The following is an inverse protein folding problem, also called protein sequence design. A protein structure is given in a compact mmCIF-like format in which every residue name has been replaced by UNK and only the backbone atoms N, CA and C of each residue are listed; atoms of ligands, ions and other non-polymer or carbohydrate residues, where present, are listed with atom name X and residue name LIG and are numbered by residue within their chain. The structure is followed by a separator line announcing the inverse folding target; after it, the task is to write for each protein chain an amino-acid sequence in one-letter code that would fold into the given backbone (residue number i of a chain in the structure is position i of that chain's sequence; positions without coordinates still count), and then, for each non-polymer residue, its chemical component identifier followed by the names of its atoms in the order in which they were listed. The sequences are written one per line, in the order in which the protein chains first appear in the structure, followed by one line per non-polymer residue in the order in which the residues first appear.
data_IF_284698044863
#
_entry.id   IF_284698044863
#
_cell.length_a   1.000
_cell.length_b   1.000
_cell.length_c   1.000
_cell.angle_alpha   90.00
_cell.angle_beta   90.00
_cell.angle_gamma   90.00
#
_symmetry.space_group_name_H-M   'P 1'
#
loop_
_entity.id
_entity.type
_entity.pdbx_description
1 polymer ?
#
# COMPACT_ATOMS: atom_id res chain seq x y z
N UNK A 1 7.48 3.46 -33.17
CA UNK A 1 7.95 1.80 -33.33
C UNK A 1 8.94 1.69 -32.39
N UNK A 2 8.67 0.70 -31.19
CA UNK A 2 9.43 -0.17 -30.56
C UNK A 2 9.42 -1.75 -30.61
N UNK A 3 10.77 -1.96 -30.25
CA UNK A 3 10.97 -3.68 -30.80
C UNK A 3 10.13 -4.34 -29.98
N UNK A 4 10.37 -5.84 -31.60
CA UNK A 4 9.54 -6.73 -30.77
C UNK A 4 10.11 -7.91 -30.20
N UNK A 5 9.95 -8.25 -28.88
CA UNK A 5 9.84 -9.26 -27.95
C UNK A 5 10.08 -11.16 -28.44
N UNK A 6 10.93 -11.73 -28.79
CA UNK A 6 10.63 -12.65 -29.79
C UNK A 6 10.18 -13.69 -28.74
N UNK A 7 9.14 -13.97 -29.58
CA UNK A 7 8.27 -14.99 -29.34
C UNK A 7 8.55 -16.25 -29.67
N UNK A 8 9.49 -17.33 -29.37
CA UNK A 8 9.96 -18.76 -29.39
C UNK A 8 8.50 -19.61 -29.46
N UNK A 9 8.08 -20.01 -30.41
CA UNK A 9 6.65 -21.36 -30.00
C UNK A 9 7.63 -22.34 -30.66
N UNK A 10 7.43 -23.51 -30.19
CA UNK A 10 7.59 -24.76 -30.23
C UNK A 10 6.23 -25.43 -30.12
N UNK A 11 5.84 -26.03 -31.37
CA UNK A 11 4.64 -27.19 -31.37
C UNK A 11 5.02 -28.31 -30.74
N UNK A 12 4.05 -28.97 -30.43
CA UNK A 12 3.84 -30.72 -30.40
C UNK A 12 3.89 -31.52 -29.10
N UNK A 13 2.02 -31.45 -28.93
CA UNK A 13 1.89 -32.59 -27.58
C UNK A 13 2.49 -33.91 -27.18
N UNK A 14 1.99 -34.36 -26.11
CA UNK A 14 0.36 -35.07 -26.08
C UNK A 14 0.07 -34.35 -24.75
N UNK A 15 -1.39 -34.26 -24.38
CA UNK A 15 -2.16 -34.10 -23.41
C UNK A 15 -2.04 -35.15 -22.43
N UNK A 16 -1.92 -34.41 -20.99
CA UNK A 16 -1.43 -34.95 -19.53
C UNK A 16 -1.75 -33.91 -18.42
N UNK A 17 -3.11 -33.90 -17.51
CA UNK A 17 -3.31 -33.23 -16.57
C UNK A 17 -2.26 -32.58 -15.92
N UNK A 18 -2.35 -31.02 -16.03
CA UNK A 18 -1.35 -30.13 -15.23
C UNK A 18 -1.43 -29.68 -14.09
N UNK A 19 -1.14 -30.45 -12.99
CA UNK A 19 -1.27 -30.12 -11.53
C UNK A 19 -0.33 -28.81 -11.42
N UNK A 20 -0.79 -27.52 -11.25
CA UNK A 20 -0.02 -25.97 -11.09
C UNK A 20 0.13 -25.69 -9.55
N UNK A 21 0.85 -26.48 -8.86
CA UNK A 21 2.28 -26.08 -7.85
C UNK A 21 2.71 -25.64 -7.97
N UNK A 22 3.11 -24.26 -7.88
CA UNK A 22 4.67 -23.57 -7.66
C UNK A 22 5.45 -24.16 -7.32
N UNK A 23 6.35 -24.72 -7.94
CA UNK A 23 7.66 -25.52 -8.06
C UNK A 23 8.65 -24.70 -7.29
N UNK A 24 8.89 -24.51 -6.05
CA UNK A 24 10.29 -23.92 -5.14
C UNK A 24 11.01 -24.96 -4.99
N UNK A 25 12.54 -24.09 -5.07
CA UNK A 25 13.70 -25.01 -5.47
C UNK A 25 14.39 -25.04 -5.96
N UNK A 26 15.71 -24.70 -6.14
CA UNK A 26 16.95 -24.69 -7.39
C UNK A 26 17.23 -26.28 -7.40
N UNK A 27 16.53 -26.92 -8.51
CA UNK A 27 17.53 -28.28 -8.47
C UNK A 27 16.22 -29.35 -9.41
N UNK A 28 16.68 -30.33 -10.42
CA UNK A 28 15.75 -31.14 -11.04
C UNK A 28 15.39 -32.62 -10.03
N UNK A 29 14.20 -32.16 -9.74
CA UNK A 29 13.56 -33.43 -8.77
C UNK A 29 13.46 -34.87 -9.56
N UNK A 30 14.02 -35.47 -8.24
CA UNK A 30 13.79 -36.75 -8.95
C UNK A 30 12.31 -37.15 -9.47
N UNK A 31 12.64 -38.18 -10.63
CA UNK A 31 11.31 -38.52 -11.35
C UNK A 31 10.68 -39.50 -11.06
N UNK A 32 9.72 -40.31 -11.80
CA UNK A 32 9.31 -41.50 -11.44
C UNK A 32 10.13 -42.74 -11.58
N UNK A 33 10.93 -42.76 -12.68
CA UNK A 33 11.92 -42.98 -13.43
C UNK A 33 12.93 -43.30 -12.94
N UNK A 34 13.24 -42.44 -12.48
CA UNK A 34 14.74 -42.25 -11.38
C UNK A 34 14.11 -42.71 -9.69
N UNK A 35 13.38 -42.90 -9.45
CA UNK A 35 12.53 -43.58 -8.55
C UNK A 35 12.39 -45.11 -8.60
N UNK A 36 12.32 -45.39 -9.56
CA UNK A 36 12.18 -47.09 -10.13
C UNK A 36 13.56 -47.22 -10.42
N UNK A 37 14.47 -46.79 -10.89
CA UNK A 37 16.16 -46.76 -11.21
C UNK A 37 16.92 -47.21 -9.68
N UNK A 38 16.30 -46.28 -8.60
CA UNK A 38 16.87 -46.03 -7.71
C UNK A 38 15.97 -47.64 -6.45
N UNK A 39 14.60 -48.18 -6.49
CA UNK A 39 14.14 -48.99 -6.77
C UNK A 39 15.19 -50.32 -6.85
N UNK A 40 15.35 -51.00 -8.16
CA UNK A 40 15.89 -51.52 -9.40
C UNK A 40 17.50 -51.45 -8.21
N UNK A 41 18.07 -50.48 -8.25
CA UNK A 41 19.79 -50.74 -7.60
C UNK A 41 19.27 -50.79 -6.17
N UNK A 42 18.60 -50.98 -5.47
CA UNK A 42 18.49 -51.17 -4.10
C UNK A 42 18.39 -52.96 -4.11
N UNK A 43 17.19 -53.02 -5.08
CA UNK A 43 17.22 -54.83 -4.71
C UNK A 43 18.31 -55.37 -5.45
N UNK A 44 19.43 -55.18 -6.03
CA UNK A 44 20.46 -55.42 -6.03
C UNK A 44 21.91 -55.14 -5.31
N UNK A 45 21.66 -54.35 -4.56
CA UNK A 45 22.56 -53.69 -3.61
C UNK A 45 23.62 -52.88 -3.87
N UNK A 46 23.24 -52.27 -4.87
CA UNK A 46 24.36 -51.08 -5.47
C UNK A 46 24.38 -50.01 -4.57
N UNK A 47 25.36 -49.20 -4.44
CA UNK A 47 25.67 -48.35 -3.44
C UNK A 47 25.56 -47.08 -4.36
N UNK A 48 24.50 -46.23 -3.42
CA UNK A 48 23.92 -44.71 -3.88
C UNK A 48 24.70 -43.66 -4.71
N UNK A 49 26.33 -44.44 -5.11
CA UNK A 49 27.18 -43.50 -5.78
C UNK A 49 27.02 -44.45 -7.14
N UNK A 50 26.66 -45.63 -7.37
CA UNK A 50 26.41 -46.34 -8.39
C UNK A 50 25.32 -46.50 -9.12
N UNK A 51 23.91 -46.23 -8.11
CA UNK A 51 22.64 -45.78 -8.69
C UNK A 51 22.96 -44.30 -9.63
N UNK A 52 23.54 -43.47 -8.55
CA UNK A 52 23.57 -41.88 -8.97
C UNK A 52 23.65 -41.54 -10.45
N UNK A 53 25.01 -42.72 -10.70
CA UNK A 53 25.52 -42.41 -12.22
C UNK A 53 25.08 -42.37 -13.29
N UNK A 54 24.35 -43.52 -12.61
CA UNK A 54 22.75 -44.46 -13.91
C UNK A 54 22.15 -43.94 -14.14
N UNK A 55 21.40 -42.94 -13.70
CA UNK A 55 20.47 -41.70 -13.40
C UNK A 55 20.89 -40.51 -13.74
N UNK A 56 21.80 -40.01 -13.90
CA UNK A 56 22.54 -38.93 -13.98
C UNK A 56 22.60 -37.95 -13.19
N UNK A 57 22.87 -38.23 -11.87
CA UNK A 57 21.95 -37.40 -10.43
C UNK A 57 23.47 -37.31 -9.42
N UNK A 58 23.61 -36.25 -8.47
CA UNK A 58 24.41 -36.07 -8.08
C UNK A 58 24.33 -37.50 -6.67
N UNK A 59 24.81 -38.46 -6.60
CA UNK A 59 24.89 -39.21 -5.10
C UNK A 59 24.20 -38.59 -3.84
N UNK A 60 24.08 -37.57 -3.29
CA UNK A 60 23.95 -37.21 -2.05
C UNK A 60 22.39 -36.93 -2.49
N UNK A 61 21.81 -36.58 -3.76
CA UNK A 61 20.47 -36.95 -4.35
C UNK A 61 19.81 -38.12 -3.60
N UNK A 62 19.84 -38.97 -4.18
CA UNK A 62 19.77 -40.62 -3.97
C UNK A 62 19.78 -41.21 -2.47
N UNK A 63 21.16 -40.47 -1.93
CA UNK A 63 21.36 -41.28 -0.48
C UNK A 63 20.45 -40.92 -0.09
N UNK A 64 19.95 -39.49 0.09
CA UNK A 64 19.07 -38.77 1.23
C UNK A 64 17.39 -38.89 0.55
N UNK A 65 17.38 -39.52 -0.61
CA UNK A 65 15.73 -40.10 -1.00
C UNK A 65 16.00 -41.36 -0.47
N UNK A 66 16.63 -42.37 -0.21
CA UNK A 66 17.03 -43.70 0.10
C UNK A 66 16.67 -43.55 2.04
N UNK A 67 17.49 -42.24 2.26
CA UNK A 67 17.40 -42.46 3.77
C UNK A 67 15.95 -42.19 4.36
N UNK A 68 15.45 -40.99 3.49
CA UNK A 68 14.14 -40.61 3.68
C UNK A 68 12.53 -41.66 3.48
N UNK A 69 12.96 -42.44 2.32
CA UNK A 69 11.66 -43.61 1.93
C UNK A 69 12.49 -45.00 1.74
N UNK A 70 13.36 -44.89 2.10
CA UNK A 70 14.21 -46.61 2.07
C UNK A 70 14.20 -47.13 3.39
N UNK A 71 14.12 -48.44 3.64
CA UNK A 71 14.01 -49.35 5.66
C UNK A 71 14.88 -50.08 5.02
N UNK A 72 16.04 -50.84 6.18
CA UNK A 72 16.74 -51.73 6.44
C UNK A 72 15.88 -53.11 6.55
N UNK A 73 16.06 -54.02 5.68
CA UNK A 73 15.77 -55.90 6.71
C UNK A 73 16.69 -56.33 6.69
N UNK A 74 16.70 -57.19 8.11
CA UNK A 74 17.69 -58.21 8.71
C UNK A 74 17.31 -59.70 8.10
N UNK A 75 18.04 -60.16 7.32
CA UNK A 75 17.84 -61.30 6.67
C UNK A 75 18.05 -62.46 7.96
N UNK A 76 17.92 -63.66 8.06
CA UNK A 76 17.90 -64.76 9.16
C UNK A 76 19.32 -64.90 9.47
N UNK A 77 20.13 -64.87 8.27
CA UNK A 77 21.25 -65.01 8.35
C UNK A 77 22.00 -63.77 8.63
N UNK A 78 21.38 -62.82 9.47
CA UNK A 78 21.90 -61.27 9.69
C UNK A 78 22.50 -61.06 8.94
N UNK A 79 22.06 -60.75 7.66
CA UNK A 79 22.61 -60.08 6.02
C UNK A 79 21.62 -58.67 6.47
N UNK A 80 22.03 -57.26 6.10
CA UNK A 80 21.25 -56.18 6.12
C UNK A 80 20.60 -55.96 4.60
N UNK A 81 19.84 -56.14 3.95
CA UNK A 81 19.33 -55.43 3.02
C UNK A 81 18.56 -54.08 3.05
N UNK A 82 18.80 -53.39 1.88
CA UNK A 82 18.69 -51.98 2.15
C UNK A 82 16.90 -52.45 0.89
N UNK A 83 15.70 -52.23 1.29
CA UNK A 83 14.71 -52.03 0.58
C UNK A 83 13.99 -50.45 0.46
N UNK A 84 13.59 -50.05 -0.77
CA UNK A 84 13.30 -49.12 -1.39
C UNK A 84 11.89 -49.36 -2.08
N UNK A 85 10.94 -48.79 -2.19
CA UNK A 85 9.90 -48.47 -3.12
C UNK A 85 8.75 -46.76 -3.88
N UNK A 86 9.36 -47.75 -4.83
CA UNK A 86 9.28 -46.25 -5.88
C UNK A 86 7.65 -45.41 -5.74
N UNK A 87 6.77 -46.43 -5.69
CA UNK A 87 5.58 -45.79 -5.39
C UNK A 87 5.16 -45.35 -4.13
N UNK A 88 5.59 -45.91 -3.07
CA UNK A 88 5.42 -45.50 -1.90
C UNK A 88 6.01 -44.19 -1.70
N UNK A 89 7.21 -43.99 -1.94
CA UNK A 89 8.57 -43.04 -2.08
C UNK A 89 7.36 -41.90 -3.27
N UNK A 90 7.21 -41.96 -4.02
CA UNK A 90 6.44 -40.80 -4.73
C UNK A 90 5.26 -40.54 -4.31
N UNK A 91 4.64 -41.36 -3.42
CA UNK A 91 2.92 -40.55 -3.00
C UNK A 91 3.82 -39.76 -1.48
N UNK A 92 4.70 -40.52 -1.18
CA UNK A 92 4.89 -39.79 0.02
C UNK A 92 5.95 -38.50 -0.24
N UNK A 93 6.14 -38.22 -1.26
CA UNK A 93 7.30 -37.21 -1.97
C UNK A 93 5.86 -36.30 -2.32
N UNK A 94 4.66 -36.75 -3.00
CA UNK A 94 3.58 -36.07 -3.12
C UNK A 94 3.01 -35.36 -2.06
N UNK A 95 2.76 -36.15 -1.42
CA UNK A 95 2.14 -35.71 0.12
C UNK A 95 2.91 -34.74 1.00
N UNK A 96 4.13 -34.74 1.43
CA UNK A 96 5.15 -34.22 1.47
C UNK A 96 5.44 -32.26 0.64
N UNK A 97 4.53 -32.67 -0.55
CA UNK A 97 4.51 -31.56 -1.55
C UNK A 97 3.70 -30.25 -1.58
N UNK A 98 2.86 -31.03 -0.86
CA UNK A 98 1.16 -30.26 -0.65
C UNK A 98 1.75 -28.88 0.51
N UNK A 99 2.90 -28.89 1.39
CA UNK A 99 2.79 -28.22 2.79
C UNK A 99 2.14 -26.87 2.98
N UNK A 100 1.01 -27.21 3.22
CA UNK A 100 -0.20 -25.87 3.15
C UNK A 100 0.30 -25.34 4.33
N UNK A 101 1.21 -24.49 5.18
CA UNK A 101 1.41 -23.64 5.89
C UNK A 101 -0.09 -23.01 5.94
N UNK A 102 -0.64 -23.44 7.05
CA UNK A 102 -2.03 -22.41 7.19
C UNK A 102 -1.27 -20.47 7.31
N UNK A 103 -2.22 -19.48 6.71
CA UNK A 103 -1.62 -18.27 6.28
C UNK A 103 -1.95 -17.88 7.90
N UNK A 104 -1.31 -16.93 7.90
CA UNK A 104 -1.43 -15.98 9.47
C UNK A 104 -2.90 -15.37 9.56
N UNK A 105 -3.38 -15.14 8.72
CA UNK A 105 -4.81 -14.50 8.79
C UNK A 105 -5.65 -16.00 8.60
N UNK A 106 -5.21 -16.68 8.62
CA UNK A 106 -6.44 -17.77 8.59
C UNK A 106 -5.88 -18.40 10.33
N UNK A 107 -4.88 -18.51 11.06
CA UNK A 107 -4.38 -18.90 11.62
C UNK A 107 -5.33 -17.98 13.15
N UNK A 108 -5.24 -16.58 13.24
CA UNK A 108 -5.16 -15.84 14.06
C UNK A 108 -6.28 -14.67 13.91
N UNK A 109 -8.08 -15.44 14.14
CA UNK A 109 -8.91 -14.61 13.96
C UNK A 109 -9.15 -13.48 14.59
N UNK A 110 -8.30 -13.09 15.62
CA UNK A 110 -8.32 -11.89 16.08
C UNK A 110 -7.41 -10.76 15.01
N UNK A 111 -6.14 -11.03 14.60
CA UNK A 111 -5.42 -10.27 13.56
C UNK A 111 -6.38 -10.36 12.26
N UNK A 112 -6.94 -11.34 11.76
CA UNK A 112 -8.10 -11.08 10.67
C UNK A 112 -8.54 -9.88 10.62
N UNK A 113 -9.69 -10.26 11.94
CA UNK A 113 -10.85 -9.22 12.52
C UNK A 113 -10.54 -7.53 12.55
N UNK A 114 -9.14 -7.21 13.03
CA UNK A 114 -8.23 -6.34 12.83
C UNK A 114 -8.00 -5.52 11.27
N UNK A 115 -7.46 -6.68 10.32
CA UNK A 115 -7.28 -6.61 9.06
C UNK A 115 -8.50 -6.17 8.32
N UNK A 116 -9.64 -6.76 8.69
CA UNK A 116 -10.78 -6.50 7.71
C UNK A 116 -11.23 -5.02 8.11
N UNK A 117 -11.05 -5.03 9.67
CA UNK A 117 -12.25 -3.37 9.79
C UNK A 117 -11.30 -2.16 9.03
N UNK A 118 -9.54 -2.51 8.81
CA UNK A 118 -8.87 -1.56 8.49
C UNK A 118 -8.93 -1.80 6.55
N UNK A 119 -9.62 -2.71 6.29
CA UNK A 119 -9.47 -2.60 5.27
C UNK A 119 -11.02 -2.27 4.40
N UNK A 120 -12.41 -2.36 5.10
CA UNK A 120 -13.60 -1.61 5.56
C UNK A 120 -13.31 -0.05 5.36
N UNK A 121 -12.39 0.17 6.39
CA UNK A 121 -12.11 1.75 6.41
C UNK A 121 -11.23 2.38 4.81
N UNK A 122 -11.30 1.55 4.07
CA UNK A 122 -10.32 1.37 2.87
C UNK A 122 -8.84 1.79 2.50
N UNK A 123 -8.46 1.75 4.04
CA UNK A 123 -6.54 1.90 4.05
C UNK A 123 -6.17 0.82 3.07
N UNK A 124 -5.04 1.40 2.84
CA UNK A 124 -4.41 0.19 2.10
C UNK A 124 -3.41 -0.90 2.50
N UNK A 125 -3.08 -2.28 1.70
CA UNK A 125 -2.32 -3.35 2.88
C UNK A 125 -1.02 -2.48 3.37
N UNK A 126 -0.33 -1.55 2.71
CA UNK A 126 1.03 -1.00 3.67
C UNK A 126 0.79 -0.21 4.48
N UNK A 127 -0.47 -0.06 4.02
CA UNK A 127 -0.63 1.12 5.48
C UNK A 127 -1.03 0.05 6.71
N UNK A 128 -1.59 -0.48 6.61
CA UNK A 128 -2.15 -1.45 7.10
C UNK A 128 -1.03 -2.38 8.37
N UNK A 129 -0.20 -2.79 7.60
CA UNK A 129 1.16 -3.58 8.13
C UNK A 129 2.00 -2.31 8.74
N UNK A 130 2.51 -1.22 7.95
CA UNK A 130 3.00 -0.25 8.98
C UNK A 130 2.27 0.40 10.24
N UNK A 131 1.04 0.55 10.30
CA UNK A 131 0.25 1.01 11.60
C UNK A 131 0.06 -0.41 12.53
N UNK A 132 0.21 -1.77 11.87
CA UNK A 132 0.32 -2.65 12.82
C UNK A 132 1.57 -2.91 13.53
N UNK A 133 2.67 -2.79 13.03
CA UNK A 133 4.15 -2.58 13.06
C UNK A 133 4.11 -1.40 14.21
N UNK A 134 3.58 -0.37 14.30
CA UNK A 134 3.52 0.91 14.88
C UNK A 134 2.24 0.80 16.61
N UNK A 135 1.51 0.33 16.39
CA UNK A 135 0.42 0.02 17.16
C UNK A 135 0.50 -1.04 18.02
N UNK A 136 1.03 -1.78 17.14
CA UNK A 136 1.30 -3.17 18.22
C UNK A 136 2.97 -3.49 18.06
N UNK A 137 3.63 -2.51 18.87
CA UNK A 137 5.28 -2.46 19.05
C UNK A 137 6.36 -3.68 20.13
N UNK A 138 5.17 -4.13 20.89
CA UNK A 138 5.13 -5.08 21.72
C UNK A 138 4.54 -6.73 21.42
N UNK A 139 3.90 -6.36 20.10
CA UNK A 139 3.28 -8.06 19.90
C UNK A 139 3.80 -8.73 18.76
N UNK A 140 4.58 -9.09 18.21
CA UNK A 140 4.76 -9.61 16.47
C UNK A 140 3.76 -10.66 16.23
N UNK A 141 2.43 -10.86 16.96
CA UNK A 141 1.26 -11.81 16.84
C UNK A 141 0.60 -11.03 15.92
N UNK A 142 0.82 -10.19 16.16
CA UNK A 142 -0.92 -8.92 15.39
C UNK A 142 0.03 -7.91 14.42
N UNK A 143 1.80 -8.59 13.94
CA UNK A 143 2.12 -8.04 12.64
C UNK A 143 2.00 -8.57 11.46
N UNK A 144 2.05 -8.35 10.28
CA UNK A 144 1.64 -8.87 9.56
C UNK A 144 2.48 -8.07 8.08
N UNK A 145 3.12 -8.69 6.80
CA UNK A 145 3.84 -7.74 5.73
C UNK A 145 2.42 -7.68 4.96
N UNK A 146 2.57 -6.53 4.23
CA UNK A 146 1.29 -6.03 3.06
C UNK A 146 1.22 -7.52 2.13
N UNK A 147 1.98 -7.96 1.87
CA UNK A 147 2.54 -9.01 0.94
C UNK A 147 1.27 -10.17 1.42
N UNK A 148 1.67 -10.90 2.37
CA UNK A 148 0.53 -11.84 3.15
C UNK A 148 -0.82 -11.45 3.05
N UNK A 149 -1.00 -10.11 3.33
CA UNK A 149 -2.70 -9.23 3.01
C UNK A 149 -2.84 -9.57 1.84
N UNK A 150 -1.97 -9.32 0.50
CA UNK A 150 -2.28 -9.10 -0.42
C UNK A 150 -2.63 -10.51 -1.01
N UNK A 151 -1.86 -11.62 -0.70
CA UNK A 151 -1.82 -12.96 -0.92
C UNK A 151 -3.08 -13.35 -0.49
N UNK A 152 -3.61 -13.35 0.63
CA UNK A 152 -4.65 -13.65 1.45
C UNK A 152 -5.70 -13.07 0.51
N UNK A 153 -6.05 -11.82 -0.62
CA UNK A 153 -7.19 -10.94 -1.09
C UNK A 153 -6.71 -12.09 -2.54
N UNK A 154 -5.89 -12.48 -3.34
CA UNK A 154 -5.88 -12.92 -4.24
C UNK A 154 -6.27 -14.55 -4.33
N UNK A 155 -5.94 -14.96 -3.57
CA UNK A 155 -6.21 -16.09 -3.32
C UNK A 155 -7.22 -16.81 -3.24
N UNK A 156 -7.93 -17.23 -4.76
CA UNK A 156 -9.92 -17.86 -4.47
C UNK A 156 -9.81 -18.77 -3.83
N UNK A 157 -11.10 -18.88 -2.91
CA UNK A 157 -11.61 -20.37 -2.19
C UNK A 157 -12.65 -19.88 -1.43
N UNK A 158 -13.93 -20.67 -1.09
CA UNK A 158 -14.77 -20.28 -0.30
C UNK A 158 -14.39 -20.28 1.36
N UNK A 159 -14.93 -18.99 1.64
CA UNK A 159 -13.94 -18.63 3.16
C UNK A 159 -12.66 -17.54 2.93
N UNK A 160 -12.75 -17.15 2.19
CA UNK A 160 -11.27 -16.22 1.88
C UNK A 160 -11.64 -14.68 2.22
N UNK A 161 -10.61 -14.15 2.35
CA UNK A 161 -10.49 -12.74 2.95
C UNK A 161 -11.06 -11.89 1.63
N UNK A 162 -11.48 -12.49 0.73
CA UNK A 162 -11.91 -11.04 -0.21
C UNK A 162 -13.71 -11.37 -0.17
N UNK A 163 -14.47 -12.65 0.21
CA UNK A 163 -15.13 -12.75 0.44
C UNK A 163 -16.33 -12.14 1.80
N UNK A 164 -15.65 -12.33 2.83
CA UNK A 164 -15.69 -11.79 3.42
C UNK A 164 -16.07 -10.34 3.52
N UNK A 165 -14.94 -9.44 3.09
CA UNK A 165 -14.80 -7.99 3.02
C UNK A 165 -16.12 -7.76 2.18
N UNK A 166 -16.25 -8.55 0.85
CA UNK A 166 -17.33 -7.76 -0.14
C UNK A 166 -18.56 -8.23 0.78
N UNK A 167 -19.09 -8.92 1.63
CA UNK A 167 -19.86 -9.07 2.45
C UNK A 167 -19.72 -7.96 3.81
N UNK A 168 -18.47 -7.63 4.31
CA UNK A 168 -18.61 -6.02 4.98
C UNK A 168 -19.00 -5.35 4.49
N UNK A 169 -18.02 -4.76 3.49
CA UNK A 169 -18.55 -3.39 2.62
C UNK A 169 -19.53 -3.44 1.47
N UNK A 170 -20.14 -4.75 1.14
CA UNK A 170 -21.18 -4.74 0.28
C UNK A 170 -21.04 -4.27 -1.12
N UNK A 171 -19.89 -5.01 -1.69
CA UNK A 171 -19.25 -3.91 -2.50
C UNK A 171 -18.00 -5.24 -3.28
N UNK A 172 -18.15 -4.74 -4.48
CA UNK A 172 -16.47 -6.08 -5.22
C UNK A 172 -15.38 -5.09 -5.54
N UNK A 173 -15.50 -3.85 -4.97
CA UNK A 173 -14.87 -2.61 -4.85
C UNK A 173 -14.25 -2.77 -3.34
N UNK A 174 -13.08 -3.81 -2.81
CA UNK A 174 -12.54 -3.97 -1.57
C UNK A 174 -11.68 -3.08 -1.41
N UNK A 175 -10.64 -2.87 -3.06
CA UNK A 175 -9.64 -2.23 -2.87
C UNK A 175 -9.85 -0.93 -3.57
N UNK A 176 -9.00 0.02 -3.30
CA UNK A 176 -8.48 1.41 -3.69
C UNK A 176 -7.92 1.18 -4.90
N UNK A 177 -8.49 1.22 -6.17
CA UNK A 177 -7.93 0.99 -7.56
C UNK A 177 -7.24 2.14 -8.38
N UNK A 178 -6.17 2.58 -8.04
CA UNK A 178 -5.82 4.03 -9.18
C UNK A 178 -6.13 3.61 -10.59
N UNK A 179 -6.50 5.27 -10.88
CA UNK A 179 -7.15 5.49 -12.22
C UNK A 179 -6.63 5.27 -13.38
N UNK A 180 -6.93 3.99 -13.84
CA UNK A 180 -6.13 3.85 -15.03
C UNK A 180 -5.53 4.96 -16.42
N UNK A 181 -5.97 5.71 -16.10
CA UNK A 181 -5.70 6.28 -17.73
C UNK A 181 -4.99 8.06 -17.19
N UNK A 182 -3.79 8.12 -17.54
CA UNK A 182 -3.23 9.54 -17.49
C UNK A 182 -3.95 10.22 -18.78
N UNK A 183 -4.72 10.99 -18.54
CA UNK A 183 -5.14 12.05 -19.66
C UNK A 183 -4.06 13.15 -20.11
N UNK A 184 -3.90 12.59 -21.75
CA UNK A 184 -2.60 14.19 -21.54
C UNK A 184 -3.26 15.09 -21.62
N UNK A 185 -2.55 15.56 -20.52
CA UNK A 185 -2.75 17.54 -20.34
C UNK A 185 -2.55 17.75 -21.78
N UNK A 186 -3.48 18.80 -21.88
CA UNK A 186 -3.05 19.37 -23.16
C UNK A 186 -1.39 20.79 -23.06
N UNK A 187 -0.81 20.56 -24.03
CA UNK A 187 0.67 21.23 -23.66
C UNK A 187 0.41 22.53 -23.83
N UNK A 188 -1.19 23.12 -23.73
CA UNK A 188 -1.40 24.83 -23.84
C UNK A 188 -2.26 25.38 -22.71
N UNK A 189 -2.08 25.31 -21.60
CA UNK A 189 -3.57 25.90 -20.17
C UNK A 189 -2.25 27.23 -20.36
N UNK A 190 -2.38 28.61 -20.95
CA UNK A 190 -2.08 29.67 -21.64
C UNK A 190 -1.19 30.54 -20.28
N UNK A 191 0.19 30.88 -20.38
CA UNK A 191 0.78 31.34 -19.55
C UNK A 191 -0.03 33.12 -19.37
N UNK A 192 -1.10 32.45 -18.01
CA UNK A 192 -1.21 34.03 -17.66
C UNK A 192 0.14 34.98 -16.76
N UNK A 193 1.32 35.25 -17.08
CA UNK A 193 2.29 35.90 -16.94
C UNK A 193 1.65 37.25 -16.43
N UNK A 194 1.69 37.49 -15.40
CA UNK A 194 1.40 38.80 -14.55
C UNK A 194 0.03 38.49 -13.71
N UNK A 195 0.23 38.15 -12.63
CA UNK A 195 -0.94 38.42 -11.47
C UNK A 195 -0.17 39.47 -10.41
N UNK A 196 -0.55 40.57 -10.30
CA UNK A 196 0.35 41.62 -9.26
C UNK A 196 -0.03 40.58 -7.61
N UNK A 197 -0.85 40.23 -7.43
CA UNK A 197 -0.81 40.08 -5.93
C UNK A 197 0.04 38.86 -5.82
N UNK A 198 0.47 38.28 -6.58
CA UNK A 198 1.64 37.37 -6.11
C UNK A 198 2.96 37.83 -5.51
N UNK A 199 3.94 39.46 -6.49
CA UNK A 199 4.37 39.93 -6.02
C UNK A 199 5.05 39.71 -4.47
N UNK A 200 6.26 39.01 -4.55
CA UNK A 200 7.02 39.13 -3.05
C UNK A 200 6.32 37.98 -2.08
N UNK A 201 4.99 37.49 -2.70
CA UNK A 201 4.87 36.14 -1.87
C UNK A 201 4.89 34.80 -3.11
N UNK A 202 6.17 34.90 -3.80
CA UNK A 202 6.32 33.78 -4.83
C UNK A 202 7.52 32.89 -3.75
N UNK A 203 6.91 31.32 -4.24
CA UNK A 203 7.53 30.36 -3.23
C UNK A 203 9.15 30.84 -2.70
N UNK A 204 9.69 31.27 -3.82
CA UNK A 204 11.37 31.46 -4.08
C UNK A 204 11.39 32.48 -2.64
N UNK A 205 10.64 33.41 -2.16
CA UNK A 205 10.73 34.06 -0.92
C UNK A 205 10.67 33.47 0.88
N UNK A 206 10.23 32.05 0.52
CA UNK A 206 9.98 31.11 1.42
C UNK A 206 10.68 30.83 2.28
N UNK A 207 10.65 31.02 3.64
CA UNK A 207 12.25 30.31 4.57
C UNK A 207 12.38 29.12 4.09
N UNK A 208 13.77 28.76 3.51
CA UNK A 208 13.84 27.16 3.38
C UNK A 208 13.47 26.07 4.52
N UNK A 209 13.57 26.88 6.15
CA UNK A 209 13.33 25.92 7.13
C UNK A 209 12.29 25.11 6.73
N UNK A 210 11.23 25.74 5.90
CA UNK A 210 9.52 25.15 5.43
C UNK A 210 10.01 24.25 4.16
N UNK A 211 10.92 24.16 3.45
CA UNK A 211 11.22 22.88 2.51
C UNK A 211 11.36 21.69 2.69
N UNK A 212 12.08 21.28 3.83
CA UNK A 212 12.61 20.12 4.33
C UNK A 212 11.20 18.88 5.12
N UNK A 213 10.29 19.50 5.43
CA UNK A 213 9.13 19.23 6.30
C UNK A 213 9.61 18.65 7.69
N UNK A 214 10.99 19.36 8.25
CA UNK A 214 10.98 19.28 9.52
C UNK A 214 10.62 20.28 10.79
N UNK A 215 10.22 21.02 10.21
CA UNK A 215 9.68 22.46 11.51
C UNK A 215 7.86 22.29 11.19
N UNK A 216 7.31 21.82 12.22
CA UNK A 216 6.10 22.39 11.90
C UNK A 216 5.32 24.05 11.65
N UNK A 217 4.45 23.59 11.17
CA UNK A 217 3.81 25.13 11.07
C UNK A 217 3.28 25.43 9.92
N UNK A 218 4.03 24.82 8.68
CA UNK A 218 4.21 25.04 7.27
C UNK A 218 2.86 24.07 6.72
N UNK A 219 1.90 24.90 5.78
CA UNK A 219 0.93 24.15 5.36
C UNK A 219 0.48 24.53 4.09
N UNK A 220 0.13 23.26 2.88
CA UNK A 220 0.05 23.35 1.57
C UNK A 220 -1.77 23.54 2.00
N UNK A 221 -1.99 24.31 0.98
CA UNK A 221 -3.28 24.55 0.18
C UNK A 221 -3.72 24.25 -0.99
N UNK A 222 -5.04 23.72 -1.00
CA UNK A 222 -5.20 23.14 -2.50
C UNK A 222 -7.13 23.31 -2.36
N UNK A 223 -7.61 23.94 -3.78
CA UNK A 223 -9.05 23.68 -4.01
C UNK A 223 -9.12 21.90 -4.32
N UNK A 224 -10.55 21.19 -3.89
CA UNK A 224 -10.83 19.89 -4.43
C UNK A 224 -12.63 20.71 -4.93
N UNK A 225 -12.18 21.29 -6.59
CA UNK A 225 -13.42 21.27 -6.84
C UNK A 225 -14.46 20.46 -6.98
N UNK A 226 -15.76 20.71 -6.55
CA UNK A 226 -16.74 19.54 -7.03
C UNK A 226 -17.29 19.88 -8.21
N UNK A 227 -18.66 19.10 -8.61
CA UNK A 227 -19.11 19.04 -10.27
C UNK A 227 -19.65 20.68 -10.39
N UNK A 228 -19.28 20.75 -11.87
CA UNK A 228 -19.62 21.79 -12.36
C UNK A 228 -18.82 23.18 -11.91
N UNK A 229 -18.16 22.51 -11.04
CA UNK A 229 -16.99 24.12 -10.55
C UNK A 229 -17.70 25.29 -9.87
N UNK A 230 -19.03 24.81 -9.19
CA UNK A 230 -19.51 25.50 -8.33
C UNK A 230 -19.31 25.46 -7.01
N UNK A 231 -19.34 24.55 -6.28
CA UNK A 231 -18.56 23.64 -4.81
C UNK A 231 -17.47 23.27 -4.81
N UNK A 232 -16.77 23.53 -3.60
CA UNK A 232 -15.68 22.99 -3.68
C UNK A 232 -15.18 22.64 -2.19
N UNK A 233 -14.19 22.24 -1.64
CA UNK A 233 -13.45 21.90 -0.47
C UNK A 233 -12.36 22.91 -0.44
N UNK A 234 -11.79 23.16 0.78
CA UNK A 234 -10.57 23.54 0.71
C UNK A 234 -9.71 22.95 1.76
N UNK A 235 -8.51 22.38 1.49
CA UNK A 235 -7.57 21.59 1.57
C UNK A 235 -6.69 22.09 2.12
N UNK A 236 -6.22 21.90 3.33
CA UNK A 236 -4.86 22.56 4.10
C UNK A 236 -4.47 21.37 4.76
N UNK A 237 -2.80 20.85 3.94
CA UNK A 237 -2.49 19.81 5.33
C UNK A 237 -1.42 20.37 5.83
N UNK A 238 -0.67 20.29 7.01
CA UNK A 238 0.40 20.69 7.96
C UNK A 238 1.62 19.77 7.37
N UNK A 239 2.54 20.11 6.79
CA UNK A 239 3.81 19.53 6.00
C UNK A 239 4.73 18.43 6.69
N UNK A 240 4.80 18.65 7.91
CA UNK A 240 5.32 17.87 8.88
C UNK A 240 4.48 16.67 9.32
N UNK A 241 3.51 16.55 10.29
CA UNK A 241 2.83 15.34 10.51
C UNK A 241 1.26 15.00 9.67
N UNK A 242 1.13 16.06 8.44
CA UNK A 242 0.07 15.35 7.78
C UNK A 242 -1.55 15.64 7.79
N UNK A 243 -1.11 16.47 9.27
CA UNK A 243 -2.75 17.11 9.53
C UNK A 243 -3.57 17.86 8.42
N UNK A 244 -4.46 17.36 8.59
CA UNK A 244 -5.40 17.70 7.62
C UNK A 244 -6.64 18.47 7.95
N UNK A 245 -7.15 19.85 7.43
CA UNK A 245 -8.52 20.93 7.60
C UNK A 245 -8.96 20.75 6.32
N UNK A 246 -10.17 20.80 6.18
CA UNK A 246 -11.16 20.60 5.66
C UNK A 246 -11.87 21.83 5.54
N UNK A 247 -12.11 22.67 4.24
CA UNK A 247 -13.47 24.02 4.72
C UNK A 247 -14.19 23.01 3.59
N UNK A 248 -15.81 23.68 4.43
CA UNK A 248 -16.54 23.27 3.01
C UNK A 248 -17.26 24.36 2.60
N UNK A 249 -17.29 24.37 1.17
CA UNK A 249 -17.76 25.27 0.30
C UNK A 249 -19.07 24.93 -0.56
N UNK A 250 -20.07 25.14 -0.28
CA UNK A 250 -21.31 24.54 -0.97
C UNK A 250 -21.66 25.14 -2.00
N UNK A 251 -21.59 26.39 -2.49
CA UNK A 251 -22.30 27.16 -3.52
C UNK A 251 -21.01 27.90 -4.02
N UNK A 252 -20.42 28.27 -3.97
CA UNK A 252 -19.23 28.97 -4.31
C UNK A 252 -17.89 29.17 -3.70
N UNK A 253 -17.04 29.66 -4.55
CA UNK A 253 -15.68 29.53 -4.45
C UNK A 253 -14.70 30.76 -4.93
N UNK A 254 -15.29 32.15 -4.91
CA UNK A 254 -14.85 33.11 -4.37
C UNK A 254 -14.05 33.90 -4.03
N UNK A 255 -12.91 34.46 -3.98
CA UNK A 255 -11.73 34.96 -3.27
C UNK A 255 -12.15 35.49 -1.61
N UNK A 256 -13.14 35.81 -1.42
CA UNK A 256 -13.84 36.24 -0.33
C UNK A 256 -13.93 34.94 1.00
N UNK A 257 -14.85 34.24 -0.47
CA UNK A 257 -15.97 32.81 0.78
C UNK A 257 -14.35 32.09 1.13
N UNK A 258 -13.13 32.11 -0.18
CA UNK A 258 -12.13 31.13 0.38
C UNK A 258 -11.81 31.77 1.35
N UNK A 259 -11.20 32.79 1.76
CA UNK A 259 -10.25 33.86 2.84
C UNK A 259 -11.12 33.36 3.83
N UNK A 260 -12.79 33.99 4.38
CA UNK A 260 -13.30 33.58 5.27
C UNK A 260 -13.25 32.31 5.65
N UNK A 261 -13.02 31.17 4.86
CA UNK A 261 -13.64 30.31 5.20
C UNK A 261 -12.07 29.51 5.82
N UNK A 262 -10.63 29.99 5.08
CA UNK A 262 -10.21 29.75 6.02
C UNK A 262 -9.27 30.10 7.11
N UNK A 263 -9.92 31.33 7.35
CA UNK A 263 -9.88 32.29 8.49
C UNK A 263 -10.76 31.32 9.79
N UNK A 264 -11.68 31.05 9.34
CA UNK A 264 -12.26 30.35 10.52
C UNK A 264 -11.47 28.91 10.52
N UNK A 265 -10.86 27.92 9.30
CA UNK A 265 -10.35 26.89 9.31
C UNK A 265 -9.30 27.13 10.99
N UNK A 266 -8.42 28.03 11.00
CA UNK A 266 -6.76 28.06 11.39
C UNK A 266 -7.77 29.08 12.27
N UNK A 267 -9.15 29.71 12.86
CA UNK A 267 -9.21 30.38 14.06
C UNK A 267 -8.32 30.35 15.05
N UNK A 268 -8.43 28.69 15.99
CA UNK A 268 -7.40 28.14 16.70
C UNK A 268 -5.88 27.89 16.44
N UNK A 269 -5.46 28.02 15.76
CA UNK A 269 -3.94 27.50 15.62
C UNK A 269 -3.01 28.52 15.87
N UNK A 270 -2.43 28.66 17.03
CA UNK A 270 -1.63 30.00 17.29
C UNK A 270 -0.31 30.18 16.05
N UNK A 271 0.36 31.21 16.64
CA UNK A 271 1.59 31.56 15.59
C UNK A 271 2.77 30.14 15.45
N UNK A 272 3.02 29.57 16.34
CA UNK A 272 3.58 28.46 15.85
C UNK A 272 2.84 27.58 15.32
N UNK A 273 1.50 27.19 15.66
CA UNK A 273 1.12 25.84 14.48
C UNK A 273 0.39 26.29 13.00
N UNK A 274 0.78 27.66 13.16
CA UNK A 274 0.77 28.60 11.76
C UNK A 274 1.13 29.30 11.48
N UNK A 275 2.40 29.26 10.44
CA UNK A 275 3.90 29.86 10.11
C UNK A 275 3.59 30.42 8.69
N UNK A 276 3.33 29.52 7.95
CA UNK A 276 2.96 29.59 5.97
C UNK A 276 1.99 28.79 5.95
N UNK A 277 1.17 29.49 4.91
CA UNK A 277 0.72 28.62 3.54
C UNK A 277 1.22 28.86 2.70
N UNK A 278 1.26 27.36 1.58
CA UNK A 278 1.64 27.59 0.53
C UNK A 278 0.76 26.63 -0.63
N UNK A 279 0.09 27.88 -1.62
CA UNK A 279 -0.92 27.89 -2.55
C UNK A 279 -0.53 27.61 -3.75
N UNK A 280 -1.45 27.13 -4.85
CA UNK A 280 -1.03 27.58 -6.26
C UNK A 280 -1.62 29.11 -6.56
N UNK A 281 -1.24 29.10 -7.95
CA UNK A 281 -1.90 30.57 -8.57
C UNK A 281 -2.69 30.49 -8.88
N UNK A 282 -4.07 29.59 -7.89
CA UNK A 282 -5.21 29.90 -8.09
C UNK A 282 -6.02 31.66 -8.43
N UNK A 283 -7.22 31.97 -8.92
CA UNK A 283 -7.58 33.26 -8.88
C UNK A 283 -8.39 33.25 -7.77
N UNK A 284 -8.94 32.03 -7.06
CA UNK A 284 -9.64 32.17 -5.39
C UNK A 284 -8.68 32.64 -4.10
N UNK A 285 -7.46 32.42 -4.87
CA UNK A 285 -6.22 33.93 -3.35
C UNK A 285 -6.51 34.80 -3.88
N UNK A 286 -6.62 35.77 -4.91
CA UNK A 286 -6.61 36.91 -5.01
C UNK A 286 -6.30 37.70 -3.80
N UNK A 287 -7.28 37.56 -3.44
CA UNK A 287 -7.67 38.76 -2.29
C UNK A 287 -6.71 38.33 -1.39
N UNK A 288 -6.31 37.53 -1.01
CA UNK A 288 -5.28 37.18 0.12
C UNK A 288 -4.04 37.57 0.44
N UNK A 289 -3.50 38.50 -0.72
CA UNK A 289 -2.92 39.92 -0.75
C UNK A 289 -2.89 40.82 0.19
N UNK A 290 -4.30 41.02 -0.05
CA UNK A 290 -4.83 42.11 0.68
C UNK A 290 -5.52 41.90 1.91
N UNK A 291 -5.30 40.68 2.37
CA UNK A 291 -6.36 40.17 3.92
C UNK A 291 -5.44 39.49 4.21
N UNK A 292 -5.14 39.31 5.70
CA UNK A 292 -4.60 38.58 6.58
C UNK A 292 -5.27 37.24 6.84
N UNK A 293 -4.87 36.25 6.47
CA UNK A 293 -5.51 34.89 7.23
C UNK A 293 -5.35 34.56 8.44
N UNK A 294 -4.10 34.85 9.23
CA UNK A 294 -3.87 35.03 10.61
C UNK A 294 -3.28 35.73 11.18
N UNK A 295 -2.85 36.37 12.02
CA UNK A 295 -1.92 37.15 12.72
C UNK A 295 -0.57 35.97 12.64
N UNK A 296 0.24 36.33 12.33
CA UNK A 296 1.69 36.01 11.76
C UNK A 296 1.98 35.07 11.08
N UNK A 297 0.86 34.54 10.24
CA UNK A 297 0.82 33.91 9.15
C UNK A 297 1.71 34.38 7.95
N UNK A 298 2.37 34.09 6.92
CA UNK A 298 2.20 34.12 5.82
C UNK A 298 1.91 33.27 4.37
N UNK A 299 1.30 34.32 3.54
CA UNK A 299 0.97 32.96 2.45
C UNK A 299 2.02 33.13 1.15
N UNK A 300 2.70 32.07 0.69
CA UNK A 300 3.43 31.75 -0.56
C UNK A 300 2.68 31.41 -1.87
N UNK A 301 2.91 31.45 -3.39
CA UNK A 301 2.58 31.19 -4.20
C UNK A 301 3.82 30.30 -4.95
N UNK A 302 3.22 28.90 -5.33
CA UNK A 302 3.59 27.93 -6.07
C UNK A 302 4.17 28.47 -7.66
N UNK A 303 4.76 27.92 -8.05
CA UNK A 303 5.01 28.46 -9.84
C UNK A 303 4.08 28.12 -10.88
N UNK A 304 4.10 28.36 -11.61
CA UNK A 304 3.17 28.19 -13.19
C UNK A 304 3.44 26.69 -13.34
N UNK A 305 2.77 25.61 -12.99
CA UNK A 305 2.78 24.20 -13.80
C UNK A 305 3.59 23.61 -12.83
N UNK A 306 3.75 24.19 -11.69
CA UNK A 306 4.90 23.05 -10.76
C UNK A 306 4.27 22.54 -10.00
N UNK A 307 3.45 21.62 -10.20
CA UNK A 307 2.58 20.91 -8.84
C UNK A 307 3.36 19.92 -7.96
N UNK A 308 4.45 19.65 -8.08
CA UNK A 308 5.43 19.56 -7.16
C UNK A 308 6.01 20.05 -6.10
N UNK A 309 5.82 21.37 -6.19
CA UNK A 309 5.85 22.46 -4.76
C UNK A 309 5.01 22.21 -3.80
N UNK A 310 3.74 21.28 -4.30
CA UNK A 310 2.88 20.59 -3.08
C UNK A 310 1.79 19.12 -2.83
N UNK A 311 2.97 18.24 -3.23
CA UNK A 311 2.83 17.36 -3.51
C UNK A 311 2.21 16.09 -2.16
N UNK A 312 2.55 16.98 -0.88
CA UNK A 312 1.37 16.45 -0.18
C UNK A 312 -0.06 16.56 -0.58
N UNK A 313 -0.78 17.74 -0.84
CA UNK A 313 -2.16 17.88 -1.11
C UNK A 313 -2.02 16.93 -2.23
N UNK A 314 -1.50 17.04 -3.53
CA UNK A 314 -1.88 15.71 -4.46
C UNK A 314 -2.31 14.63 -4.05
N UNK A 315 -1.29 14.07 -3.37
CA UNK A 315 -2.11 12.66 -2.70
C UNK A 315 -3.14 12.49 -1.97
N UNK A 316 -3.28 13.74 -0.59
CA UNK A 316 -4.17 13.78 0.14
C UNK A 316 -5.34 14.44 -0.34
N UNK A 317 -5.71 14.72 -1.92
CA UNK A 317 -6.57 15.10 -2.38
C UNK A 317 -6.86 13.86 -3.14
N UNK A 318 -6.06 13.41 -3.40
CA UNK A 318 -6.49 11.67 -4.41
C UNK A 318 -7.13 10.85 -3.59
N UNK A 319 -6.79 10.74 -1.76
CA UNK A 319 -7.35 10.42 -1.13
C UNK A 319 -8.77 10.34 -0.80
N UNK A 320 -9.21 11.81 -0.57
CA UNK A 320 -9.80 12.41 -0.35
C UNK A 320 -11.44 12.03 -1.47
N UNK A 321 -10.66 12.05 -2.66
CA UNK A 321 -11.57 11.53 -4.27
C UNK A 321 -11.70 10.20 -3.92
N UNK A 322 -10.54 9.27 -3.67
CA UNK A 322 -10.87 7.94 -4.07
C UNK A 322 -11.94 7.60 -2.76
N UNK A 323 -11.60 7.79 -1.21
CA UNK A 323 -12.04 6.87 -0.34
C UNK A 323 -13.79 7.48 0.56
N UNK A 324 -13.76 9.30 -0.10
CA UNK A 324 -15.20 10.27 0.11
C UNK A 324 -15.95 10.23 -0.22
N UNK A 325 -15.43 11.15 -1.63
CA UNK A 325 -15.88 11.86 -2.97
C UNK A 325 -15.25 10.88 -4.00
N UNK A 326 -15.73 10.68 -4.29
CA UNK A 326 -15.61 9.94 -6.23
C UNK A 326 -15.72 11.56 -6.74
N UNK A 327 -14.65 11.45 -8.37
CA UNK A 327 -14.92 12.89 -8.97
C UNK A 327 -15.80 13.22 -9.71
N UNK A 328 -16.49 14.18 -9.50
CA UNK A 328 -18.19 14.83 -10.02
C UNK A 328 -18.80 15.05 -9.04
N UNK A 329 -18.23 14.36 -7.77
CA UNK A 329 -19.10 14.86 -5.94
C UNK A 329 -19.68 16.55 -6.29
N UNK A 330 -21.09 16.31 -6.41
CA UNK A 330 -21.48 18.20 -5.34
C UNK A 330 -21.40 18.28 -4.53
N UNK A 331 -20.46 18.94 -4.19
CA UNK A 331 -20.32 19.17 -2.87
C UNK A 331 -21.24 20.24 -1.69
N UNK A 332 -22.15 20.72 -2.69
CA UNK A 332 -23.50 21.77 -2.26
C UNK A 332 -24.37 20.37 -1.60
N UNK A 333 -24.24 18.89 -1.86
CA UNK A 333 -25.24 17.91 -1.37
C UNK A 333 -24.78 17.25 -0.32
N UNK A 334 -22.94 17.75 0.27
CA UNK A 334 -22.49 17.18 1.42
C UNK A 334 -22.24 17.75 2.52
N UNK A 335 -22.88 17.21 3.72
CA UNK A 335 -23.19 17.76 4.88
C UNK A 335 -22.34 18.54 5.79
N UNK A 336 -22.12 19.72 6.25
CA UNK A 336 -21.19 20.00 6.85
C UNK A 336 -20.42 18.81 7.90
N UNK A 337 -21.16 18.40 8.79
CA UNK A 337 -21.10 17.14 9.77
C UNK A 337 -20.29 15.81 8.94
N UNK A 338 -20.81 15.56 7.79
CA UNK A 338 -19.94 14.33 7.07
C UNK A 338 -18.19 15.27 6.83
N UNK A 339 -17.89 16.39 6.19
CA UNK A 339 -16.77 16.89 6.15
C UNK A 339 -16.08 16.94 7.20
N UNK A 340 -16.61 17.22 8.26
CA UNK A 340 -15.92 17.10 10.01
C UNK A 340 -15.33 15.62 10.19
N UNK A 341 -16.47 14.55 9.83
CA UNK A 341 -15.80 13.23 9.88
C UNK A 341 -15.13 12.77 8.97
N UNK A 342 -15.10 12.90 7.64
CA UNK A 342 -14.07 13.09 6.50
C UNK A 342 -12.44 13.24 6.81
N UNK A 343 -12.49 14.50 7.37
CA UNK A 343 -11.18 15.19 8.09
C UNK A 343 -10.99 14.29 9.15
N UNK A 344 -11.36 13.60 10.24
CA UNK A 344 -11.39 13.18 11.62
C UNK A 344 -10.70 11.59 10.99
N UNK A 345 -11.49 11.37 10.03
CA UNK A 345 -10.80 9.81 9.41
C UNK A 345 -9.83 9.71 8.73
N UNK A 346 -9.67 11.08 7.86
CA UNK A 346 -8.47 11.66 7.61
C UNK A 346 -6.88 11.27 8.47
N UNK A 347 -7.15 12.16 9.62
CA UNK A 347 -6.07 12.30 10.93
C UNK A 347 -6.41 11.38 11.57
N UNK A 348 -7.18 10.36 11.79
CA UNK A 348 -7.25 9.22 12.14
C UNK A 348 -6.41 7.75 11.23
N UNK A 349 -6.34 8.24 10.04
CA UNK A 349 -5.69 7.35 9.28
C UNK A 349 -4.02 7.10 8.94
N UNK A 350 -3.84 5.96 9.49
CA UNK A 350 -1.88 5.98 9.87
C UNK A 350 -1.46 6.37 8.49
N UNK A 351 -0.32 7.13 8.31
CA UNK A 351 0.80 6.89 7.25
C UNK A 351 2.22 6.41 7.37
N UNK A 352 2.13 5.79 6.29
CA UNK A 352 3.56 5.22 5.78
C UNK A 352 4.46 6.42 6.44
N UNK A 353 4.24 7.31 5.54
CA UNK A 353 5.85 8.47 5.83
C UNK A 353 6.30 8.90 7.59
N UNK A 354 5.17 8.56 8.58
CA UNK A 354 5.01 8.69 9.56
C UNK A 354 5.05 7.34 10.59
N UNK A 355 6.01 6.55 9.82
CA UNK A 355 6.23 5.04 10.72
C UNK A 355 5.24 4.25 11.20
N UNK A 356 4.06 4.70 10.51
CA UNK A 356 2.60 4.05 11.03
C UNK A 356 1.78 4.84 11.89
N UNK A 357 2.20 5.96 12.35
CA UNK A 357 1.62 6.90 13.11
C UNK A 357 0.71 7.45 12.40
N UNK A 358 -0.87 8.18 12.87
CA UNK A 358 -1.53 8.86 12.36
C UNK A 358 -1.08 10.39 12.89
N UNK A 359 -2.12 10.96 11.44
CA UNK A 359 -1.21 12.98 11.44
C UNK A 359 -1.88 13.29 12.63
N UNK A 360 -3.12 12.99 13.69
CA UNK A 360 -3.35 13.38 14.39
C UNK A 360 -1.98 12.85 16.03
N UNK A 361 -1.83 11.64 16.13
CA UNK A 361 -0.75 11.32 16.93
C UNK A 361 0.22 12.37 16.71
N UNK A 362 1.01 12.25 15.89
CA UNK A 362 2.19 13.41 15.31
C UNK A 362 1.86 14.63 15.74
N UNK A 363 0.51 15.42 15.08
CA UNK A 363 0.35 16.42 15.84
C UNK A 363 0.42 17.52 16.80
N UNK A 364 -0.43 16.26 17.67
CA UNK A 364 -0.55 16.12 18.99
C UNK A 364 0.94 16.15 19.52
N UNK A 365 2.09 14.90 19.44
CA UNK A 365 3.81 15.23 19.63
C UNK A 365 4.27 16.35 19.91
N UNK A 366 4.11 17.09 18.44
CA UNK A 366 4.74 18.12 18.44
C UNK A 366 4.16 19.73 19.13
N UNK A 367 3.05 19.76 19.38
CA UNK A 367 2.53 21.01 19.84
C UNK A 367 2.24 20.71 21.41
N UNK A 368 2.42 19.18 21.98
CA UNK A 368 2.45 19.12 23.66
C UNK A 368 4.32 19.11 23.70
N UNK A 369 5.11 18.64 23.10
CA UNK A 369 6.13 19.38 23.59
C UNK A 369 6.56 20.47 23.59
N UNK A 370 6.02 21.54 22.76
CA UNK A 370 6.04 22.57 22.83
C UNK A 370 5.81 23.50 24.05
N UNK A 371 4.46 23.23 24.74
CA UNK A 371 3.96 23.77 26.02
C UNK A 371 4.59 22.96 27.18
N UNK A 372 5.68 22.10 27.12
CA UNK A 372 6.57 21.69 28.13
C UNK A 372 7.86 22.89 28.70
N UNK A 373 8.36 23.94 27.46
CA UNK A 373 9.34 24.31 27.67
C UNK A 373 9.26 25.78 27.50
N UNK A 374 8.17 26.03 28.10
CA UNK A 374 8.22 27.40 28.08
C UNK A 374 8.20 28.19 29.79
#
# INVERSE_FOLDING_TARGET
MPAPMKTQAVDGFPSGVFDKHALVGRGRRLTVEDRVAIEAGCRVGDSARAIAQKINRHHSVVAREITRNGWKIVDEDGTEQLRYNAHNAAVSTAGRMVRPKLRKLDESPTLRGVVVDCLARRWSPGRISAWLEHAFSDDESMRISHEAIYSALYIQGKGSLRAELEEVMKTKDVLIRGGSTRKRRARNAGVLTGRPWIKGAEITHRSPEADDRAIPGHWEGDLVIGKGGKSALITLVERTSRYTLLGHLPDEHSSHTVVATLQDMVKDLNTEQLKTITWDQGAEMAVTAQVQIKDGCQVFFCEPHSPWQRPTNENTNGEIRRRFYKKGTDFATVTPEHVAWVQNELNETPRQILGGATPREILNELFKRGASTA
#
